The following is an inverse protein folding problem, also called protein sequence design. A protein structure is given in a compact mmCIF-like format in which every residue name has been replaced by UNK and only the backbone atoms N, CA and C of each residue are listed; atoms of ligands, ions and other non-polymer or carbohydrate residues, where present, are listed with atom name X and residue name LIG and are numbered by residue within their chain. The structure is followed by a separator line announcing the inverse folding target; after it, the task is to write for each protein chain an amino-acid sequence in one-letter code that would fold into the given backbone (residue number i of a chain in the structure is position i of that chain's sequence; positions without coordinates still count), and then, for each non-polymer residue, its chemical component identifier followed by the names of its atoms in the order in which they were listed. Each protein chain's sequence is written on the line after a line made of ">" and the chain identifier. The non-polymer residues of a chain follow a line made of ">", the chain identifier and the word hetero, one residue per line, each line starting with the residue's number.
data_IF_348012582129
#
_entry.id   IF_348012582129
#
_cell.length_a   1.000
_cell.length_b   1.000
_cell.length_c   1.000
_cell.angle_alpha   90.00
_cell.angle_beta   90.00
_cell.angle_gamma   90.00
#
_symmetry.space_group_name_H-M   'P 1'
#
loop_
_entity.id
_entity.type
_entity.pdbx_description
1 polymer ?
#
# COMPACT_ATOMS: atom_id res chain seq x y z
N UNK A 1 20.46 -8.88 -13.49
CA UNK A 1 20.25 -9.09 -11.87
C UNK A 1 19.79 -10.64 -11.59
N UNK A 2 19.87 -11.15 -10.17
CA UNK A 2 19.31 -12.53 -9.98
C UNK A 2 17.99 -11.90 -8.54
N UNK A 3 16.71 -12.04 -9.22
CA UNK A 3 15.90 -11.66 -8.20
C UNK A 3 15.58 -12.37 -6.24
N UNK A 4 15.82 -11.36 -5.58
CA UNK A 4 15.44 -12.09 -4.49
C UNK A 4 14.25 -12.38 -4.16
N UNK A 5 14.07 -13.82 -3.14
CA UNK A 5 12.65 -14.21 -2.91
C UNK A 5 11.45 -12.79 -2.27
N UNK A 6 12.08 -12.22 -1.65
CA UNK A 6 11.42 -11.19 -1.89
C UNK A 6 10.75 -10.24 -3.13
N UNK A 7 11.70 -9.89 -3.74
CA UNK A 7 11.73 -9.03 -5.16
C UNK A 7 10.19 -9.89 -6.24
N UNK A 8 9.95 -11.30 -5.55
CA UNK A 8 9.20 -12.16 -5.97
C UNK A 8 7.49 -11.63 -5.48
N UNK A 9 7.53 -11.46 -4.39
CA UNK A 9 6.28 -11.12 -3.55
C UNK A 9 5.65 -9.59 -3.64
N UNK A 10 4.72 -9.78 -3.78
CA UNK A 10 3.58 -7.93 -4.02
C UNK A 10 2.77 -8.22 -2.70
N UNK A 11 2.46 -7.13 -2.07
CA UNK A 11 1.58 -6.99 -0.91
C UNK A 11 0.65 -6.14 -1.64
N UNK A 12 -0.84 -6.74 -1.89
CA UNK A 12 -2.12 -5.79 -2.32
C UNK A 12 -2.40 -5.40 -0.48
N UNK A 13 -3.22 -4.31 -1.47
CA UNK A 13 -4.07 -3.50 0.08
C UNK A 13 -5.28 -2.88 -0.43
N UNK A 14 -6.61 -3.52 -0.24
CA UNK A 14 -7.97 -3.18 -1.06
C UNK A 14 -7.96 -2.12 0.18
N UNK A 15 -8.37 -0.16 -0.18
CA UNK A 15 -8.72 0.30 0.97
C UNK A 15 -9.69 1.03 0.50
N UNK A 16 -10.95 1.36 1.59
CA UNK A 16 -12.21 1.98 1.54
C UNK A 16 -12.60 2.78 2.55
N UNK A 17 -12.30 4.43 2.72
CA UNK A 17 -12.46 5.20 3.48
C UNK A 17 -11.67 4.96 5.18
N UNK A 18 -10.10 4.60 4.45
CA UNK A 18 -8.82 4.55 5.34
C UNK A 18 -8.21 5.12 5.84
N UNK A 19 -8.64 6.86 5.85
CA UNK A 19 -7.67 8.13 5.91
C UNK A 19 -7.13 8.30 7.24
N UNK A 20 -7.35 7.25 8.13
CA UNK A 20 -6.54 7.65 9.56
C UNK A 20 -5.75 6.35 9.33
N UNK A 21 -5.40 5.51 8.52
CA UNK A 21 -4.62 3.98 8.83
C UNK A 21 -3.83 4.48 7.72
N UNK A 22 -4.44 4.47 6.56
CA UNK A 22 -3.54 4.28 4.71
C UNK A 22 -2.27 4.64 5.03
N UNK A 23 -1.83 5.42 5.49
CA UNK A 23 -0.32 5.90 5.48
C UNK A 23 0.49 5.29 6.22
N UNK A 24 0.20 4.65 7.96
CA UNK A 24 0.88 3.53 8.74
C UNK A 24 0.73 2.09 8.01
N UNK A 25 0.23 1.65 7.40
CA UNK A 25 0.00 0.27 6.73
C UNK A 25 0.63 0.33 5.29
N UNK A 26 0.67 1.57 4.37
CA UNK A 26 1.61 1.31 3.91
C UNK A 26 3.04 1.51 4.26
N UNK A 27 3.23 2.05 4.46
CA UNK A 27 5.37 2.52 5.48
C UNK A 27 4.90 0.82 6.15
N UNK A 28 4.28 0.38 6.50
CA UNK A 28 4.55 -1.08 7.56
C UNK A 28 4.69 -2.17 5.96
N UNK A 29 3.64 -2.27 4.86
CA UNK A 29 4.07 -3.05 4.20
C UNK A 29 5.19 -2.91 3.40
N UNK A 30 5.79 -1.34 3.15
CA UNK A 30 7.00 -1.55 2.67
C UNK A 30 8.19 -1.72 3.37
N UNK A 31 8.23 -2.34 4.55
CA UNK A 31 9.54 -3.28 5.41
C UNK A 31 9.22 -4.12 5.22
N UNK A 32 8.06 -4.99 4.43
CA UNK A 32 8.04 -6.52 4.32
C UNK A 32 8.01 -6.30 2.55
N UNK A 33 7.83 -5.64 1.90
CA UNK A 33 8.28 -6.05 0.33
C UNK A 33 8.07 -4.23 -0.46
N UNK A 34 9.11 -4.40 -1.42
CA UNK A 34 9.11 -2.93 -1.93
C UNK A 34 8.27 -3.18 -3.33
N UNK A 35 7.61 -4.21 -3.13
CA UNK A 35 6.51 -4.30 -3.95
C UNK A 35 4.81 -4.04 -3.54
N UNK A 36 4.44 -3.23 -3.12
CA UNK A 36 3.16 -2.38 -2.80
C UNK A 36 2.18 -2.16 -3.66
N UNK A 37 0.70 -2.76 -3.61
CA UNK A 37 -0.11 -1.99 -4.73
C UNK A 37 -1.41 -1.85 -3.45
N UNK A 38 -1.85 -0.47 -3.31
CA UNK A 38 -2.94 -0.07 -3.16
C UNK A 38 -4.20 0.24 -4.01
N UNK A 39 -5.08 -0.26 -3.94
CA UNK A 39 -6.44 -0.29 -4.75
C UNK A 39 -7.58 0.47 -3.97
N UNK A 40 -7.37 1.72 -4.31
CA UNK A 40 -8.87 2.62 -3.81
C UNK A 40 -10.06 1.68 -4.63
N UNK A 41 -11.03 1.25 -2.95
CA UNK A 41 -12.26 1.10 -3.41
C UNK A 41 -13.56 1.34 -3.54
N UNK A 42 -13.12 2.95 -4.06
CA UNK A 42 -14.26 4.01 -4.26
C UNK A 42 -14.49 4.91 -2.53
N UNK A 43 -13.42 5.19 -2.18
CA UNK A 43 -13.24 6.07 -1.34
C UNK A 43 -14.07 7.41 -1.50
N UNK A 44 -14.54 7.91 -0.32
CA UNK A 44 -14.89 9.44 -0.30
C UNK A 44 -14.61 10.09 0.85
N UNK A 45 -13.09 9.70 1.42
CA UNK A 45 -12.92 10.70 2.51
C UNK A 45 -11.22 10.81 1.77
N UNK A 46 -10.10 11.09 2.60
CA UNK A 46 -9.04 11.48 1.97
C UNK A 46 -7.93 10.58 1.73
N UNK A 47 -8.25 8.70 1.50
CA UNK A 47 -7.61 7.93 1.95
C UNK A 47 -6.56 8.22 0.68
N UNK A 48 -7.06 8.13 -0.60
CA UNK A 48 -6.23 8.53 -1.75
C UNK A 48 -4.93 9.46 -1.71
N UNK A 49 -5.78 10.66 -0.79
CA UNK A 49 -4.50 11.75 -0.54
C UNK A 49 -3.40 11.72 0.60
N UNK A 50 -3.99 10.73 1.43
CA UNK A 50 -3.05 10.26 2.72
C UNK A 50 -1.51 10.01 2.30
N UNK A 51 -1.53 9.31 0.82
CA UNK A 51 -0.11 8.45 0.47
C UNK A 51 -0.21 9.01 -0.85
N UNK A 52 -0.39 10.45 -1.31
CA UNK A 52 0.02 10.87 -2.60
C UNK A 52 1.67 11.63 -3.10
N UNK A 53 2.23 11.22 -1.96
CA UNK A 53 3.35 12.14 -1.59
C UNK A 53 4.94 11.12 -2.41
#
# INVERSE_FOLDING_TARGET
>A
MNLTPSDRVAILIPALNEERAIREVVLGALTVSAQVIVIDDGSSDATAARIAD
#
